data_IF_123970059224
#
_entry.id   IF_123970059224
#
_cell.length_a   1.000
_cell.length_b   1.000
_cell.length_c   1.000
_cell.angle_alpha   90.00
_cell.angle_beta   90.00
_cell.angle_gamma   90.00
#
_symmetry.space_group_name_H-M   'P 1'
#
loop_
_entity.id
_entity.type
_entity.pdbx_description
1 polymer ?
#
# COMPACT_ATOMS: atom_id res chain seq x y z
N UNK A 1 34.90 -17.51 63.96
CA UNK A 1 34.19 -18.40 63.16
C UNK A 1 33.32 -17.34 62.64
N UNK A 2 32.38 -18.44 61.45
CA UNK A 2 31.77 -18.01 59.98
C UNK A 2 30.46 -18.79 59.95
N UNK A 3 29.17 -17.62 59.81
CA UNK A 3 28.27 -18.70 59.53
C UNK A 3 27.34 -18.02 58.24
N UNK A 4 26.43 -19.03 57.85
CA UNK A 4 26.40 -18.51 55.83
C UNK A 4 24.55 -19.10 56.55
N UNK A 5 24.07 -17.57 55.76
CA UNK A 5 22.21 -17.78 55.59
C UNK A 5 21.91 -17.24 54.41
N UNK A 6 20.89 -18.25 54.32
CA UNK A 6 20.36 -18.78 53.06
C UNK A 6 19.27 -17.77 53.04
N UNK A 7 19.55 -16.45 51.83
CA UNK A 7 18.52 -15.42 51.36
C UNK A 7 17.43 -16.04 49.95
N UNK A 8 16.55 -15.23 49.71
CA UNK A 8 16.15 -15.30 48.75
C UNK A 8 15.69 -14.19 47.68
N UNK A 9 16.50 -14.05 46.72
CA UNK A 9 15.93 -12.63 45.97
C UNK A 9 15.16 -12.74 44.76
N UNK A 10 13.72 -12.09 44.92
CA UNK A 10 13.20 -11.89 43.42
C UNK A 10 13.76 -11.25 42.65
N UNK A 11 14.57 -11.60 41.38
CA UNK A 11 14.28 -10.91 40.35
C UNK A 11 13.36 -10.94 39.14
N UNK A 12 13.08 -9.33 39.47
CA UNK A 12 11.82 -8.77 38.27
C UNK A 12 11.87 -9.08 36.44
N UNK A 13 11.35 -10.04 36.32
CA UNK A 13 11.15 -10.02 34.77
C UNK A 13 11.09 -9.08 34.09
N UNK A 14 11.85 -8.99 33.01
CA UNK A 14 12.16 -7.70 31.95
C UNK A 14 10.89 -7.18 31.28
N UNK A 15 9.68 -8.23 31.07
CA UNK A 15 8.61 -7.70 30.70
C UNK A 15 8.07 -6.81 31.53
N UNK A 16 8.12 -7.10 33.06
CA UNK A 16 7.50 -5.80 33.77
C UNK A 16 8.22 -4.71 34.51
N UNK A 17 9.03 -4.29 33.82
CA UNK A 17 10.32 -3.38 34.03
C UNK A 17 10.22 -2.52 32.77
N UNK A 18 10.03 -2.70 31.61
CA UNK A 18 9.73 -2.38 30.36
C UNK A 18 8.38 -1.90 29.87
N UNK A 19 8.01 -0.79 29.58
CA UNK A 19 6.49 -0.64 28.90
C UNK A 19 7.07 -0.49 27.41
N UNK A 20 7.29 -0.97 26.25
CA UNK A 20 7.55 -0.90 24.61
C UNK A 20 6.10 -0.27 24.22
N UNK A 21 6.41 0.45 23.26
CA UNK A 21 5.21 1.21 22.49
C UNK A 21 5.29 1.00 21.57
N UNK A 22 4.21 1.64 20.52
CA UNK A 22 3.96 0.73 18.77
C UNK A 22 5.16 1.90 18.19
N UNK A 23 5.05 2.32 16.91
CA UNK A 23 5.45 3.15 16.26
C UNK A 23 4.75 3.09 15.13
N UNK A 24 3.27 3.48 14.94
CA UNK A 24 2.49 3.32 13.64
C UNK A 24 2.83 3.23 12.38
N UNK A 25 2.57 2.02 11.46
CA UNK A 25 2.83 2.29 10.41
C UNK A 25 2.08 2.39 9.25
N UNK A 26 2.84 2.92 8.15
CA UNK A 26 1.91 2.86 6.95
C UNK A 26 2.49 2.63 5.75
N UNK A 27 1.75 1.38 4.98
CA UNK A 27 2.21 0.65 4.34
C UNK A 27 1.43 0.53 2.78
N UNK A 28 1.81 0.74 1.54
CA UNK A 28 1.58 -0.23 0.51
C UNK A 28 0.68 -1.34 0.56
N UNK A 29 -0.57 -1.65 -0.14
CA UNK A 29 -1.11 -2.86 -0.45
C UNK A 29 0.38 -3.80 -0.70
N UNK A 30 -0.33 -5.41 -0.03
CA UNK A 30 0.54 -6.34 0.15
C UNK A 30 2.25 -6.37 0.91
N UNK A 31 2.53 -4.98 1.44
CA UNK A 31 3.67 -4.87 1.69
C UNK A 31 3.34 -5.23 3.27
N UNK A 32 4.19 -6.14 4.27
CA UNK A 32 4.24 -6.12 5.47
C UNK A 32 5.02 -5.96 6.32
N UNK A 33 4.98 -4.63 7.21
CA UNK A 33 5.81 -4.15 7.66
C UNK A 33 6.79 -4.98 8.99
N UNK A 34 8.28 -4.23 8.75
CA UNK A 34 8.71 -4.84 9.46
C UNK A 34 8.62 -4.76 10.82
N UNK A 35 8.48 -5.91 12.15
CA UNK A 35 8.23 -5.64 13.49
C UNK A 35 8.90 -4.88 13.88
N UNK A 36 10.23 -5.10 13.61
CA UNK A 36 11.57 -4.13 14.49
C UNK A 36 11.12 -3.28 14.46
N UNK A 37 11.05 -2.42 13.30
CA UNK A 37 10.33 -0.94 13.17
C UNK A 37 9.52 -0.18 13.45
N UNK A 38 8.52 -1.15 14.05
CA UNK A 38 7.12 -0.53 14.79
C UNK A 38 6.57 -0.98 16.10
N UNK A 39 7.95 -1.27 16.15
CA UNK A 39 8.30 -1.34 18.21
C UNK A 39 9.38 -0.21 18.05
N UNK A 40 9.11 0.86 18.67
CA UNK A 40 9.89 2.14 19.93
C UNK A 40 11.00 1.17 20.85
N UNK A 41 12.57 1.03 20.24
CA UNK A 41 13.01 0.20 20.95
C UNK A 41 14.01 0.98 22.03
N UNK A 42 13.95 2.14 21.63
CA UNK A 42 14.60 3.03 22.42
C UNK A 42 14.70 2.77 24.54
N UNK A 43 15.63 2.51 25.08
CA UNK A 43 15.11 2.34 26.16
C UNK A 43 15.09 0.95 26.61
N UNK A 44 15.01 0.04 25.44
CA UNK A 44 15.08 -1.55 25.77
C UNK A 44 16.05 -1.90 25.91
N UNK A 45 16.61 -3.15 26.76
CA UNK A 45 17.51 -3.73 26.66
C UNK A 45 18.50 -4.11 25.68
N UNK A 46 19.50 -4.10 25.71
CA UNK A 46 20.74 -4.62 23.91
C UNK A 46 19.90 -5.71 24.00
N UNK A 47 19.83 -6.29 22.61
CA UNK A 47 19.51 -7.93 22.30
C UNK A 47 17.67 -7.78 22.33
N UNK A 48 17.16 -6.70 22.81
CA UNK A 48 15.90 -7.01 22.70
C UNK A 48 15.57 -7.25 21.26
N UNK A 49 14.35 -8.28 20.86
CA UNK A 49 14.26 -8.63 18.72
C UNK A 49 12.55 -8.20 19.26
N UNK A 50 11.87 -7.82 17.92
CA UNK A 50 10.58 -7.99 17.89
C UNK A 50 10.23 -8.91 16.86
N UNK A 51 9.19 -9.39 16.94
CA UNK A 51 8.64 -10.60 15.47
C UNK A 51 6.86 -10.43 15.83
N UNK A 52 6.38 -10.54 14.33
CA UNK A 52 4.87 -10.51 14.50
C UNK A 52 4.26 -11.83 15.15
N UNK A 53 3.32 -11.29 16.65
CA UNK A 53 2.76 -12.31 17.14
C UNK A 53 1.41 -12.39 16.39
N UNK A 54 0.80 -11.39 16.02
CA UNK A 54 -0.54 -11.63 14.56
C UNK A 54 0.47 -10.65 13.68
N UNK A 55 0.74 -11.19 12.46
CA UNK A 55 1.02 -10.26 11.61
C UNK A 55 0.02 -9.53 10.95
N UNK A 56 -0.29 -8.09 10.67
CA UNK A 56 -1.43 -7.54 9.96
C UNK A 56 -1.33 -7.60 8.46
N UNK A 57 -2.66 -7.60 7.97
CA UNK A 57 -3.53 -8.24 6.91
C UNK A 57 -3.09 -6.64 6.05
N UNK A 58 -2.46 -7.17 5.00
CA UNK A 58 -1.98 -6.05 4.15
C UNK A 58 -2.49 -6.28 2.71
N UNK A 59 -3.62 -6.62 2.30
CA UNK A 59 -4.31 -7.33 1.44
C UNK A 59 -5.56 -6.50 1.04
N UNK A 60 -6.11 -5.75 1.75
CA UNK A 60 -7.17 -4.73 1.48
C UNK A 60 -6.85 -3.03 2.12
N UNK A 61 -7.35 -2.60 1.37
CA UNK A 61 -6.73 -0.86 2.48
C UNK A 61 -7.79 -0.23 3.77
N UNK A 62 -7.45 0.21 4.52
CA UNK A 62 -7.67 0.47 5.51
C UNK A 62 -7.10 0.43 6.94
N UNK A 63 -7.59 0.38 8.19
CA UNK A 63 -6.42 0.50 9.18
C UNK A 63 -6.86 -1.44 9.63
N UNK A 64 -5.30 -2.00 9.71
CA UNK A 64 -5.43 -3.70 10.06
C UNK A 64 -4.27 -3.68 10.87
N UNK A 65 -4.51 -3.50 12.51
CA UNK A 65 -3.62 -3.47 13.13
C UNK A 65 -2.49 -4.56 13.19
N UNK A 66 -1.23 -5.05 14.04
CA UNK A 66 -0.71 -6.41 13.97
C UNK A 66 -0.30 -6.50 15.75
N UNK A 67 -0.06 -7.77 16.13
CA UNK A 67 0.31 -7.51 17.12
C UNK A 67 1.35 -8.09 17.55
N UNK A 68 3.07 -7.57 18.03
CA UNK A 68 4.08 -6.92 17.85
C UNK A 68 4.47 -7.97 19.54
N UNK A 69 5.28 -9.14 19.09
CA UNK A 69 6.17 -10.11 20.35
C UNK A 69 7.36 -9.06 20.49
N UNK A 70 7.38 -8.52 21.67
CA UNK A 70 8.76 -8.18 21.89
C UNK A 70 9.72 -9.05 23.00
N UNK A 71 10.69 -9.66 22.30
CA UNK A 71 11.53 -10.45 23.84
C UNK A 71 12.38 -9.84 23.71
N UNK A 72 12.61 -10.28 25.08
CA UNK A 72 13.90 -9.71 26.00
C UNK A 72 14.57 -10.84 25.95
N UNK A 73 16.10 -10.21 26.58
CA UNK A 73 17.16 -11.07 26.73
C UNK A 73 17.22 -12.17 27.83
N UNK A 74 15.93 -11.84 28.82
CA UNK A 74 15.97 -13.05 30.02
C UNK A 74 14.94 -13.40 29.68
N UNK A 75 14.09 -13.70 28.43
CA UNK A 75 13.11 -14.42 27.86
C UNK A 75 11.99 -14.53 27.95
N UNK A 76 11.70 -13.13 28.79
CA UNK A 76 10.40 -12.70 29.46
C UNK A 76 9.90 -11.70 27.62
N UNK A 77 8.47 -11.74 27.36
CA UNK A 77 7.68 -11.03 26.17
C UNK A 77 6.56 -10.02 26.47
N UNK A 78 6.45 -9.51 25.84
CA UNK A 78 5.67 -8.36 25.88
C UNK A 78 4.87 -8.19 24.67
N UNK A 79 3.41 -8.51 24.81
CA UNK A 79 2.82 -8.05 23.59
C UNK A 79 2.73 -5.92 23.04
N UNK A 80 2.70 -5.94 21.49
CA UNK A 80 2.49 -4.66 21.67
C UNK A 80 1.39 -4.39 20.53
N UNK A 81 0.72 -3.73 20.20
CA UNK A 81 -0.78 -3.96 19.65
C UNK A 81 -0.39 -2.38 18.52
N UNK A 82 -0.01 -2.57 17.23
CA UNK A 82 0.84 -2.04 16.35
C UNK A 82 -0.59 -1.39 15.55
N UNK A 83 -0.75 0.21 15.38
CA UNK A 83 -1.36 0.62 14.28
C UNK A 83 -0.81 0.23 12.90
N UNK A 84 -1.36 -0.39 12.13
CA UNK A 84 -1.11 -0.34 10.63
C UNK A 84 -2.25 0.52 9.48
N UNK A 85 -1.83 1.38 9.03
CA UNK A 85 -2.77 2.03 7.37
C UNK A 85 -2.51 1.34 6.30
N UNK A 86 -3.12 0.63 5.77
CA UNK A 86 -3.03 -0.40 4.15
C UNK A 86 -3.16 1.34 3.39
N UNK A 87 -2.55 1.79 2.59
CA UNK A 87 -2.85 2.63 1.55
C UNK A 87 -3.96 2.17 0.48
N UNK A 88 -4.65 2.89 -0.18
CA UNK A 88 -5.08 2.83 -1.23
C UNK A 88 -4.16 2.55 -2.47
N UNK A 89 -4.69 1.68 -3.65
CA UNK A 89 -3.56 1.81 -4.41
C UNK A 89 -3.62 3.13 -5.49
N UNK A 90 -4.48 3.17 -5.40
CA UNK A 90 -4.85 4.83 -6.04
C UNK A 90 -3.95 5.79 -5.20
N UNK A 91 -3.14 5.71 -3.93
CA UNK A 91 -2.64 6.55 -3.43
C UNK A 91 -1.29 6.20 -3.71
N UNK A 92 -0.67 5.32 -3.90
CA UNK A 92 0.42 4.34 -4.46
C UNK A 92 0.95 4.60 -6.07
N UNK A 93 0.19 4.40 -7.01
CA UNK A 93 0.27 4.44 -8.35
C UNK A 93 0.08 6.63 -9.17
N UNK A 94 0.50 6.62 -10.07
CA UNK A 94 -0.18 8.27 -10.74
C UNK A 94 0.08 7.77 -12.00
N UNK A 95 -1.18 7.23 -12.56
CA UNK A 95 -1.32 7.08 -13.96
C UNK A 95 -1.42 8.25 -15.10
N UNK A 96 -0.85 7.69 -16.20
CA UNK A 96 -0.72 9.00 -17.30
C UNK A 96 -0.84 8.61 -18.25
N UNK A 97 -1.73 9.58 -19.26
CA UNK A 97 -2.12 9.45 -20.57
C UNK A 97 -0.71 9.14 -21.19
N UNK A 98 -0.45 8.00 -22.66
CA UNK A 98 -0.11 7.16 -22.78
C UNK A 98 0.03 8.40 -24.58
N UNK A 99 1.41 8.57 -24.67
CA UNK A 99 1.95 9.48 -25.97
C UNK A 99 2.75 8.75 -26.87
N UNK A 100 2.45 9.02 -27.55
CA UNK A 100 1.22 9.69 -28.70
C UNK A 100 0.30 9.06 -28.82
N UNK A 101 -1.35 10.03 -29.03
CA UNK A 101 -2.33 9.37 -28.29
C UNK A 101 -2.85 8.67 -29.47
N UNK A 102 -3.63 7.37 -29.46
CA UNK A 102 -4.61 6.75 -29.95
C UNK A 102 -5.16 7.49 -30.49
N UNK A 103 -5.01 7.07 -32.47
CA UNK A 103 -5.73 7.30 -33.54
C UNK A 103 -7.34 6.67 -33.83
N UNK A 104 -7.84 6.81 -33.75
CA UNK A 104 -9.50 5.90 -34.56
C UNK A 104 -10.26 6.77 -35.39
N UNK A 105 -11.18 6.43 -36.15
CA UNK A 105 -11.98 6.23 -37.14
C UNK A 105 -13.05 7.47 -36.57
N UNK A 106 -13.40 7.68 -37.46
CA UNK A 106 -15.37 8.08 -37.25
C UNK A 106 -15.89 7.23 -36.63
N UNK A 107 -16.60 7.94 -35.77
CA UNK A 107 -17.56 6.92 -34.86
C UNK A 107 -16.91 5.50 -34.08
N UNK A 108 -15.72 5.40 -34.54
CA UNK A 108 -15.02 4.16 -33.59
C UNK A 108 -15.19 4.09 -32.11
N UNK A 109 -15.65 3.30 -31.58
CA UNK A 109 -15.16 4.02 -29.26
C UNK A 109 -14.34 2.89 -29.50
N UNK A 110 -13.11 4.30 -28.70
CA UNK A 110 -12.27 4.45 -28.66
C UNK A 110 -11.78 2.84 -27.56
N UNK A 111 -10.52 2.08 -27.21
CA UNK A 111 -10.31 1.28 -26.07
C UNK A 111 -9.79 2.51 -24.95
N UNK A 112 -10.27 2.01 -24.33
CA UNK A 112 -9.31 3.37 -22.91
C UNK A 112 -8.32 3.20 -22.51
N UNK A 113 -7.96 1.63 -22.71
CA UNK A 113 -6.67 0.69 -22.11
C UNK A 113 -5.27 1.86 -22.84
N UNK A 114 -5.86 1.70 -24.28
CA UNK A 114 -4.86 2.29 -24.93
C UNK A 114 -4.45 3.82 -25.12
N UNK A 115 -5.02 4.38 -23.88
CA UNK A 115 -4.51 5.71 -23.99
C UNK A 115 -3.98 6.22 -22.72
N UNK A 116 -4.21 5.07 -21.50
CA UNK A 116 -2.77 5.09 -20.54
C UNK A 116 -2.10 4.22 -20.74
N UNK A 117 -0.75 4.67 -19.79
CA UNK A 117 0.69 4.01 -19.42
C UNK A 117 0.45 2.96 -18.70
N UNK A 118 0.23 1.48 -18.75
CA UNK A 118 -0.29 0.62 -17.93
C UNK A 118 0.87 -0.42 -17.32
N UNK A 119 2.50 -0.20 -17.89
CA UNK A 119 3.02 -0.79 -17.34
C UNK A 119 3.99 -0.84 -16.09
N UNK A 120 3.46 0.15 -15.07
CA UNK A 120 3.36 0.55 -13.95
C UNK A 120 2.57 0.30 -13.08
N UNK A 121 1.07 -0.07 -13.45
CA UNK A 121 0.25 -0.37 -12.71
C UNK A 121 0.21 -1.81 -12.41
N UNK A 122 -0.65 -2.37 -11.38
CA UNK A 122 -0.77 -3.16 -10.92
C UNK A 122 -1.80 -4.08 -11.85
N UNK A 123 -0.90 -5.38 -12.09
CA UNK A 123 -1.85 -6.84 -12.84
C UNK A 123 -3.37 -7.00 -12.27
N UNK A 124 -4.33 -6.69 -12.80
CA UNK A 124 -5.83 -7.02 -12.37
C UNK A 124 -6.91 -5.30 -12.54
N UNK A 125 -5.73 -4.34 -12.96
CA UNK A 125 -6.22 -3.00 -13.06
C UNK A 125 -7.15 -3.00 -14.41
N UNK A 126 -8.48 -2.53 -14.48
CA UNK A 126 -9.84 -2.68 -15.64
C UNK A 126 -9.38 -0.75 -15.63
N UNK A 127 -10.04 -0.88 -16.97
CA UNK A 127 -9.85 0.62 -17.54
C UNK A 127 -11.61 0.78 -18.19
N UNK A 128 -11.86 1.87 -18.19
CA UNK A 128 -12.82 2.18 -18.72
C UNK A 128 -13.29 3.78 -19.12
N UNK A 129 -14.31 4.02 -19.36
CA UNK A 129 -14.37 5.89 -19.90
C UNK A 129 -15.30 6.44 -18.56
N UNK A 130 -14.98 7.10 -18.65
CA UNK A 130 -16.24 8.23 -17.50
C UNK A 130 -16.54 9.07 -18.11
N UNK A 131 -15.84 9.37 -19.22
CA UNK A 131 -15.84 10.62 -20.18
C UNK A 131 -16.04 10.05 -21.44
N UNK A 132 -16.32 9.75 -22.10
CA UNK A 132 -16.15 8.63 -23.94
C UNK A 132 -15.74 10.22 -24.83
N UNK A 133 -15.03 9.81 -25.22
CA UNK A 133 -14.35 11.28 -26.27
C UNK A 133 -15.46 10.91 -27.56
N UNK A 134 -16.00 12.36 -27.98
CA UNK A 134 -16.84 12.15 -29.48
C UNK A 134 -15.70 12.10 -30.42
N UNK A 135 -16.22 11.10 -31.20
CA UNK A 135 -15.63 10.48 -32.42
C UNK A 135 -16.37 10.56 -33.52
N UNK A 136 -17.43 11.61 -33.52
CA UNK A 136 -18.14 11.76 -34.94
C UNK A 136 -17.17 12.91 -35.78
N UNK A 137 -16.44 13.90 -34.96
CA UNK A 137 -15.84 14.61 -35.98
C UNK A 137 -14.35 14.50 -36.06
N UNK A 138 -13.76 14.71 -36.91
CA UNK A 138 -12.37 14.39 -36.52
C UNK A 138 -11.24 15.50 -36.14
N UNK A 139 -10.61 15.38 -35.53
CA UNK A 139 -9.09 16.30 -34.90
C UNK A 139 -9.16 15.76 -33.56
N UNK A 140 -8.79 16.08 -32.69
CA UNK A 140 -8.10 15.90 -31.27
C UNK A 140 -9.57 16.44 -30.07
N UNK A 141 -9.98 14.75 -29.56
CA UNK A 141 -11.07 14.93 -28.53
C UNK A 141 -10.45 14.36 -27.37
N UNK A 142 -10.81 14.81 -26.14
CA UNK A 142 -10.80 14.77 -24.81
C UNK A 142 -11.65 13.63 -24.06
N UNK A 143 -11.17 12.90 -23.88
CA UNK A 143 -11.92 11.94 -22.39
C UNK A 143 -11.10 12.07 -21.27
N UNK A 144 -11.76 11.25 -20.69
CA UNK A 144 -11.52 10.51 -19.11
C UNK A 144 -11.41 9.29 -19.26
N UNK A 145 -10.27 8.92 -18.80
CA UNK A 145 -10.21 7.06 -18.57
C UNK A 145 -10.48 7.18 -16.73
N UNK A 146 -11.65 6.35 -16.55
CA UNK A 146 -11.96 5.68 -15.14
C UNK A 146 -10.96 4.03 -15.10
N UNK A 147 -9.70 4.46 -14.26
CA UNK A 147 -8.67 2.94 -13.70
C UNK A 147 -9.36 3.05 -12.55
N UNK A 148 -9.59 1.26 -12.71
CA UNK A 148 -10.03 1.03 -11.39
C UNK A 148 -9.25 -0.36 -10.66
N UNK A 149 -8.31 -0.19 -9.58
CA UNK A 149 -7.36 -1.06 -8.75
C UNK A 149 -7.98 -2.34 -8.59
N UNK A 150 -7.06 -3.43 -8.63
CA UNK A 150 -7.24 -4.50 -8.09
C UNK A 150 -8.04 -4.27 -7.02
N UNK A 151 -7.34 -3.77 -6.12
CA UNK A 151 -8.06 -2.97 -4.33
C UNK A 151 -9.82 -1.88 -4.63
N UNK A 152 -10.21 -2.18 -5.62
CA UNK A 152 -11.47 -1.21 -6.42
C UNK A 152 -11.11 0.32 -6.16
N UNK A 153 -10.34 0.38 -5.36
CA UNK A 153 -9.81 2.20 -5.41
C UNK A 153 -9.99 2.60 -7.22
N UNK A 154 -10.10 4.20 -7.35
CA UNK A 154 -10.17 4.36 -8.59
C UNK A 154 -9.50 5.89 -9.05
N UNK A 155 -9.22 6.36 -10.18
CA UNK A 155 -8.76 7.38 -10.60
C UNK A 155 -9.18 7.40 -11.85
N UNK A 156 -9.16 8.74 -12.20
CA UNK A 156 -9.23 9.34 -13.76
C UNK A 156 -8.26 10.03 -14.14
N UNK A 157 -7.96 9.77 -15.33
CA UNK A 157 -6.90 10.22 -16.41
C UNK A 157 -7.85 11.24 -17.49
N UNK A 158 -7.61 12.32 -17.35
CA UNK A 158 -7.95 13.01 -19.00
C UNK A 158 -7.17 12.78 -19.75
N UNK A 159 -7.26 12.40 -20.50
CA UNK A 159 -6.46 11.55 -22.43
C UNK A 159 -6.93 12.53 -23.51
N UNK A 160 -6.48 12.48 -24.72
CA UNK A 160 -6.43 12.98 -25.99
C UNK A 160 -6.54 11.82 -26.97
N UNK A 161 -7.68 11.95 -27.68
CA UNK A 161 -7.85 10.90 -28.96
C UNK A 161 -7.71 11.38 -30.32
N UNK A 162 -7.34 11.50 -31.16
CA UNK A 162 -6.95 11.75 -32.98
C UNK A 162 -8.06 10.78 -33.28
N UNK A 163 -9.15 11.35 -33.71
CA UNK A 163 -10.01 11.13 -35.01
C UNK A 163 -9.54 11.56 -36.25
N UNK A 164 -9.48 10.42 -37.16
CA UNK A 164 -9.17 10.11 -38.27
C UNK A 164 -10.18 11.16 -39.09
N UNK A 165 -9.84 12.29 -40.41
CA UNK A 165 -10.83 12.52 -41.08
C UNK A 165 -11.13 11.60 -41.99
N UNK A 166 -12.81 11.27 -42.09
CA UNK A 166 -13.19 10.33 -42.89
C UNK A 166 -12.60 10.45 -44.11
N UNK A 167 -11.98 11.55 -44.66
CA UNK A 167 -11.69 11.40 -46.23
C UNK A 167 -10.54 10.90 -46.41
N UNK A 168 -9.51 10.74 -45.21
CA UNK A 168 -8.28 10.39 -45.19
C UNK A 168 -8.54 8.57 -45.31
N UNK A 169 -9.95 8.14 -45.08
CA UNK A 169 -10.10 6.61 -44.42
C UNK A 169 -10.39 5.76 -45.84
N UNK A 170 -10.69 6.56 -47.13
CA UNK A 170 -11.30 6.08 -48.19
C UNK A 170 -10.26 6.22 -49.72
#
# INVERSE_FOLDING_TARGET
>A
STEEVTVTVEVTPQKDEYTPTAIAQEVDNGHVPDPETSVNKTGLPDGTTVTWKTTPDVSTPGSHPGVALVHYPDGTEDEVEVPVRVKEQKETFNPTAKEPNQKVRHNEVPDPEKSINTNDLPKGTKYSWSEQPDTSKPGSKTGKVLITYPDKSTEEVTVTVEVTPQKDEY
#
